data_IF_143497264011
#
_entry.id   IF_143497264011
#
_cell.length_a   1.000
_cell.length_b   1.000
_cell.length_c   1.000
_cell.angle_alpha   90.00
_cell.angle_beta   90.00
_cell.angle_gamma   90.00
#
_symmetry.space_group_name_H-M   'P 1'
#
loop_
_entity.id
_entity.type
_entity.pdbx_description
1 polymer ?
#
# COMPACT_ATOMS: atom_id res chain seq x y z
N UNK A 1 -32.88 28.25 34.64
CA UNK A 1 -31.72 27.59 35.07
C UNK A 1 -30.82 28.34 34.07
N UNK A 2 -29.48 28.74 34.14
CA UNK A 2 -28.88 29.23 33.36
C UNK A 2 -27.32 27.93 33.39
N UNK A 3 -27.26 27.98 31.97
CA UNK A 3 -25.99 26.88 32.05
C UNK A 3 -24.76 27.49 31.34
N UNK A 4 -23.67 28.35 32.40
CA UNK A 4 -22.72 29.19 31.41
C UNK A 4 -21.53 28.39 30.91
N UNK A 5 -21.08 29.27 30.00
CA UNK A 5 -20.01 29.28 29.03
C UNK A 5 -18.52 29.18 29.89
N UNK A 6 -17.70 27.82 29.98
CA UNK A 6 -16.79 27.99 30.37
C UNK A 6 -15.40 28.66 29.31
N UNK A 7 -15.27 30.18 29.88
CA UNK A 7 -14.27 30.88 29.39
C UNK A 7 -12.67 29.78 29.73
N UNK A 8 -11.89 29.61 28.64
CA UNK A 8 -10.56 29.07 28.58
C UNK A 8 -10.03 30.07 28.50
N UNK A 9 -8.79 30.25 30.07
CA UNK A 9 -8.08 31.28 30.15
C UNK A 9 -6.54 31.18 29.07
N UNK A 10 -6.33 31.69 28.21
CA UNK A 10 -5.68 31.46 27.29
C UNK A 10 -4.40 32.96 27.81
N UNK A 11 -3.37 32.38 28.93
CA UNK A 11 -1.90 33.59 29.26
C UNK A 11 -1.21 33.71 27.67
N UNK A 12 -1.71 34.71 27.76
CA UNK A 12 -0.61 35.28 26.51
C UNK A 12 0.60 35.78 27.35
N UNK A 13 1.43 35.15 27.24
CA UNK A 13 3.19 34.96 26.92
C UNK A 13 3.81 33.78 27.12
N UNK A 14 4.04 33.06 25.93
CA UNK A 14 4.96 31.94 25.32
C UNK A 14 5.33 32.05 24.47
N UNK A 15 5.38 33.02 22.85
CA UNK A 15 5.99 32.13 21.94
C UNK A 15 7.18 32.06 21.99
N UNK A 16 7.49 31.06 22.33
CA UNK A 16 9.17 30.27 21.89
C UNK A 16 9.23 29.22 22.80
N UNK A 17 9.37 28.29 21.85
CA UNK A 17 9.74 26.71 22.54
C UNK A 17 8.56 25.68 23.79
N UNK A 18 7.67 25.41 23.03
CA UNK A 18 6.71 24.53 23.94
C UNK A 18 7.26 23.10 24.05
N UNK A 19 8.03 23.05 25.46
CA UNK A 19 8.03 21.76 26.01
C UNK A 19 6.64 20.76 26.69
N UNK A 20 6.25 19.99 25.91
CA UNK A 20 5.50 19.19 26.20
C UNK A 20 5.74 17.98 27.14
N UNK A 21 5.43 17.24 28.29
CA UNK A 21 5.53 16.24 29.00
C UNK A 21 4.91 15.11 29.40
N UNK A 22 5.01 14.00 28.50
CA UNK A 22 3.71 13.25 28.61
C UNK A 22 3.70 12.02 29.86
N UNK A 23 2.86 12.34 30.69
CA UNK A 23 2.89 11.63 31.92
C UNK A 23 1.57 11.01 32.00
N UNK A 24 1.14 9.77 31.97
CA UNK A 24 -0.04 9.40 32.44
C UNK A 24 -0.74 8.44 31.34
N UNK A 25 -1.40 7.08 32.11
CA UNK A 25 -2.00 6.01 31.53
C UNK A 25 -3.13 6.08 31.09
N UNK A 26 -3.33 6.15 29.74
CA UNK A 26 -4.06 6.53 28.79
C UNK A 26 -3.75 6.85 27.25
N UNK A 27 -3.81 6.19 26.18
CA UNK A 27 -3.23 6.70 24.71
C UNK A 27 -3.64 8.05 24.91
N UNK A 28 -2.41 9.15 25.18
CA UNK A 28 -2.40 10.53 25.28
C UNK A 28 -2.34 10.90 23.76
N UNK A 29 -3.51 11.72 23.09
CA UNK A 29 -2.94 11.99 22.17
C UNK A 29 -2.39 13.53 22.20
N UNK A 30 -1.33 13.59 21.57
CA UNK A 30 -0.26 14.85 21.73
C UNK A 30 -0.57 15.72 20.68
N UNK A 31 -0.86 17.01 20.74
CA UNK A 31 -1.21 18.20 19.59
C UNK A 31 0.08 19.08 19.45
N UNK A 32 0.57 18.27 18.22
CA UNK A 32 1.99 18.93 17.63
C UNK A 32 1.41 20.70 17.18
N UNK A 33 1.40 21.34 17.21
CA UNK A 33 1.13 22.99 16.71
C UNK A 33 1.95 23.74 15.09
N UNK A 34 1.33 24.22 15.34
CA UNK A 34 1.51 24.91 13.26
C UNK A 34 1.15 23.98 11.90
N UNK A 35 -0.33 23.71 12.29
CA UNK A 35 -0.89 23.33 11.11
C UNK A 35 -0.72 22.04 11.23
N UNK A 36 0.16 21.38 9.38
CA UNK A 36 -0.03 19.94 8.77
C UNK A 36 1.56 20.01 8.75
N UNK A 37 2.45 20.77 9.36
CA UNK A 37 3.64 20.45 8.69
C UNK A 37 4.47 18.84 9.56
N UNK A 38 3.65 18.84 10.74
CA UNK A 38 4.71 17.18 10.59
C UNK A 38 4.32 16.29 9.74
N UNK A 39 3.10 16.47 8.94
CA UNK A 39 2.84 14.82 8.13
C UNK A 39 4.65 15.10 6.96
N UNK A 40 5.09 15.85 7.11
CA UNK A 40 6.13 16.01 6.13
C UNK A 40 7.72 16.38 7.03
N UNK A 41 7.09 16.36 7.98
CA UNK A 41 8.53 16.29 9.10
C UNK A 41 9.61 14.93 9.14
N UNK A 42 10.86 15.19 10.06
CA UNK A 42 11.61 14.09 9.85
C UNK A 42 11.48 14.09 11.28
N UNK A 43 11.03 12.69 12.24
CA UNK A 43 10.88 12.97 13.66
C UNK A 43 12.17 12.36 13.97
N UNK A 44 12.84 12.90 14.73
CA UNK A 44 14.51 12.37 15.23
C UNK A 44 14.46 11.74 16.93
N UNK A 45 14.70 10.70 17.23
CA UNK A 45 14.90 9.71 18.44
C UNK A 45 16.31 10.85 19.12
N UNK A 46 15.74 11.30 19.89
CA UNK A 46 17.04 12.25 20.90
C UNK A 46 16.82 11.48 22.45
N UNK A 47 17.42 9.83 22.47
CA UNK A 47 17.21 9.45 23.87
C UNK A 47 15.76 9.00 24.17
N UNK A 48 15.56 9.69 25.73
CA UNK A 48 13.88 9.70 26.05
C UNK A 48 13.19 10.43 25.04
N UNK A 49 13.50 11.36 24.09
CA UNK A 49 13.15 12.48 23.35
C UNK A 49 12.58 12.38 22.16
N UNK A 50 11.50 12.90 21.61
CA UNK A 50 11.49 12.66 19.75
C UNK A 50 11.44 14.09 19.66
N UNK A 51 12.30 14.59 18.77
CA UNK A 51 12.55 15.72 17.87
C UNK A 51 11.65 15.65 16.39
N UNK A 52 10.75 16.83 16.58
CA UNK A 52 9.65 16.64 15.06
C UNK A 52 10.24 17.60 14.36
N UNK A 53 10.99 17.70 13.18
CA UNK A 53 11.74 19.08 12.48
C UNK A 53 11.00 18.90 11.22
N UNK A 54 10.33 19.90 10.74
CA UNK A 54 10.00 20.74 9.56
C UNK A 54 10.86 20.98 8.91
N UNK A 55 10.69 20.79 7.29
CA UNK A 55 11.60 21.26 6.19
C UNK A 55 11.74 22.94 6.40
N UNK A 56 10.91 23.66 6.70
CA UNK A 56 10.95 25.10 7.04
C UNK A 56 11.59 25.52 8.10
N UNK A 57 12.10 24.84 8.73
CA UNK A 57 12.97 24.77 10.33
C UNK A 57 12.26 25.28 11.21
N UNK A 58 10.20 24.66 11.55
CA UNK A 58 9.74 24.42 12.61
C UNK A 58 10.33 23.36 13.39
N UNK A 59 10.13 23.26 13.96
CA UNK A 59 10.35 21.86 15.29
C UNK A 59 9.91 21.73 16.60
N UNK A 60 9.61 20.87 17.24
CA UNK A 60 8.88 20.13 18.38
C UNK A 60 9.57 19.56 19.07
N UNK A 61 9.96 19.59 19.95
CA UNK A 61 10.26 18.61 21.19
C UNK A 61 9.56 17.65 22.15
N UNK A 62 9.19 16.94 22.19
CA UNK A 62 8.53 16.06 22.83
C UNK A 62 9.45 15.53 23.89
N UNK A 63 9.03 15.58 25.69
CA UNK A 63 10.21 15.00 26.33
C UNK A 63 9.41 13.80 26.79
N UNK A 64 10.42 12.87 27.54
CA UNK A 64 10.17 11.36 27.29
C UNK A 64 8.86 11.12 26.70
N UNK A 65 8.95 11.07 25.52
CA UNK A 65 7.98 10.36 24.36
C UNK A 65 8.05 9.69 24.59
N UNK A 66 9.15 8.79 24.65
CA UNK A 66 9.65 7.02 24.79
C UNK A 66 9.54 6.44 25.99
N UNK A 67 9.19 6.84 27.28
CA UNK A 67 9.05 6.49 28.23
C UNK A 67 8.03 5.64 28.42
N UNK A 68 7.85 4.57 29.16
CA UNK A 68 6.67 3.71 29.68
C UNK A 68 6.19 2.89 28.92
N UNK A 69 6.96 2.79 27.79
CA UNK A 69 6.68 1.29 26.66
C UNK A 69 5.48 1.17 26.15
N UNK A 70 4.80 2.29 25.84
CA UNK A 70 3.61 2.64 24.91
C UNK A 70 3.89 3.93 24.68
N UNK A 71 4.34 4.29 23.25
CA UNK A 71 4.16 5.75 22.54
C UNK A 71 2.64 6.39 22.12
N UNK A 72 2.98 7.54 22.66
CA UNK A 72 1.43 8.34 22.87
C UNK A 72 0.99 8.99 21.02
N UNK A 73 0.29 8.82 20.47
CA UNK A 73 -0.64 9.16 19.32
C UNK A 73 0.08 10.87 18.74
N UNK A 74 0.01 11.08 18.00
CA UNK A 74 0.40 12.50 17.70
C UNK A 74 -0.84 13.15 16.90
N UNK A 75 -1.52 14.27 17.05
CA UNK A 75 -2.14 15.00 16.36
C UNK A 75 -1.98 16.25 15.68
N UNK A 76 -2.06 16.39 14.26
CA UNK A 76 -1.60 18.18 13.86
C UNK A 76 -2.64 18.70 13.97
N UNK A 77 -2.24 20.56 14.18
CA UNK A 77 -3.24 21.51 14.69
C UNK A 77 -4.81 21.19 14.10
N UNK A 78 -4.65 20.61 12.31
CA UNK A 78 -5.86 20.59 11.91
C UNK A 78 -6.61 19.19 12.31
N UNK A 79 -6.28 18.38 12.58
CA UNK A 79 -6.95 17.30 13.57
C UNK A 79 -6.27 15.85 12.87
N UNK A 80 -4.90 16.33 11.69
CA UNK A 80 -4.52 14.94 11.34
C UNK A 80 -3.69 13.90 12.08
N UNK A 81 -4.23 12.47 12.30
CA UNK A 81 -3.62 11.73 13.72
C UNK A 81 -2.51 10.92 12.77
N UNK A 82 -1.76 10.99 13.62
CA UNK A 82 -0.05 10.23 13.45
C UNK A 82 0.23 9.14 14.71
N UNK A 83 -0.59 7.75 13.93
CA UNK A 83 -0.47 7.13 15.09
C UNK A 83 0.76 6.80 15.32
N UNK A 84 0.85 6.53 16.96
CA UNK A 84 2.41 5.70 17.72
C UNK A 84 3.39 4.96 16.36
N UNK A 85 2.73 4.03 15.64
CA UNK A 85 3.18 2.97 15.11
C UNK A 85 4.01 3.88 13.86
N UNK A 86 3.06 4.78 13.16
CA UNK A 86 3.52 5.49 12.22
C UNK A 86 4.71 6.55 12.58
N UNK A 87 4.58 6.95 13.67
CA UNK A 87 5.56 8.01 14.38
C UNK A 87 7.03 6.98 14.76
N UNK A 88 7.08 5.81 15.15
CA UNK A 88 8.11 5.10 15.42
C UNK A 88 8.50 4.20 14.07
N UNK A 89 8.12 4.09 13.12
CA UNK A 89 8.62 3.97 11.43
C UNK A 89 9.18 5.13 10.93
N UNK A 90 8.54 6.51 11.16
CA UNK A 90 9.08 7.77 10.72
C UNK A 90 10.36 8.17 11.52
N UNK A 91 11.03 7.54 12.77
CA UNK A 91 11.83 7.78 13.36
C UNK A 91 13.47 7.00 12.45
N UNK A 92 13.67 8.66 12.25
CA UNK A 92 15.75 8.94 12.46
C UNK A 92 16.02 8.81 13.90
N UNK A 93 17.66 8.54 13.59
CA UNK A 93 18.36 8.60 15.02
C UNK A 93 19.29 7.30 15.16
N UNK A 94 20.33 7.63 16.23
CA UNK A 94 20.71 6.64 17.39
C UNK A 94 19.87 5.71 18.26
N UNK A 95 19.75 4.73 18.20
CA UNK A 95 18.65 4.46 19.22
C UNK A 95 19.84 4.19 20.68
N UNK A 96 19.15 4.59 21.96
CA UNK A 96 19.68 5.43 22.83
C UNK A 96 20.51 4.15 23.38
N UNK A 97 21.74 4.17 24.16
CA UNK A 97 22.85 3.79 24.73
C UNK A 97 22.14 2.41 25.64
N UNK A 98 22.82 1.27 24.76
CA UNK A 98 22.02 0.08 25.77
C UNK A 98 21.04 -0.75 25.12
N UNK A 99 20.53 -0.05 23.70
CA UNK A 99 19.65 -0.84 23.00
C UNK A 99 19.81 -1.70 22.27
N UNK A 100 21.68 -1.66 21.79
CA UNK A 100 22.12 -2.15 20.69
C UNK A 100 22.34 -3.88 20.87
N UNK A 101 21.79 -4.82 21.72
CA UNK A 101 22.24 -5.95 22.26
C UNK A 101 21.54 -6.80 21.20
N UNK A 102 20.29 -6.70 20.57
CA UNK A 102 19.24 -7.92 19.41
C UNK A 102 19.07 -7.42 18.55
N UNK A 103 19.53 -6.57 17.70
CA UNK A 103 18.64 -5.90 16.47
C UNK A 103 20.02 -6.21 15.27
N UNK A 104 20.81 -6.88 15.38
CA UNK A 104 21.20 -7.11 13.69
C UNK A 104 20.10 -6.89 12.97
N UNK A 105 20.63 -6.29 11.72
CA UNK A 105 19.18 -5.26 10.69
C UNK A 105 18.75 -7.00 10.22
N UNK A 106 17.73 -6.97 10.24
CA UNK A 106 16.79 -7.91 9.14
C UNK A 106 16.82 -6.72 8.16
N UNK A 107 17.07 -6.25 6.93
CA UNK A 107 16.62 -5.78 6.10
C UNK A 107 15.65 -6.78 6.14
N UNK A 108 14.45 -5.67 5.80
CA UNK A 108 12.80 -6.04 5.50
C UNK A 108 13.02 -6.86 4.60
N UNK A 109 11.63 -7.85 4.40
CA UNK A 109 11.82 -8.30 3.07
C UNK A 109 11.46 -7.79 1.74
N UNK A 110 12.01 -7.92 0.81
CA UNK A 110 11.99 -7.67 -0.19
C UNK A 110 10.42 -8.02 -0.88
N UNK A 111 9.49 -6.92 -1.23
CA UNK A 111 8.39 -6.56 -1.97
C UNK A 111 8.07 -6.30 -2.61
N UNK A 112 9.09 -5.55 -3.76
CA UNK A 112 8.75 -4.86 -4.75
C UNK A 112 10.24 -4.31 -5.06
N UNK A 113 9.68 -3.30 -6.42
CA UNK A 113 11.29 -3.06 -7.04
C UNK A 113 10.35 -1.73 -7.59
N UNK A 114 11.31 -0.71 -7.65
CA UNK A 114 11.48 0.51 -8.56
C UNK A 114 11.62 0.22 -9.29
N UNK A 115 10.40 0.49 -10.70
CA UNK A 115 10.50 0.14 -12.10
C UNK A 115 10.57 1.65 -12.39
N UNK A 116 10.00 2.71 -12.04
CA UNK A 116 10.87 3.99 -13.10
C UNK A 116 10.62 4.86 -11.81
N UNK A 117 11.98 6.16 -12.37
CA UNK A 117 11.97 7.39 -11.47
C UNK A 117 12.42 8.44 -12.47
N UNK A 118 11.31 9.28 -11.80
CA UNK A 118 11.87 10.69 -12.81
C UNK A 118 12.17 11.55 -11.77
N UNK A 119 13.12 12.43 -11.54
CA UNK A 119 13.41 13.56 -10.09
C UNK A 119 14.17 12.59 -9.14
N UNK A 120 13.95 12.59 -7.81
CA UNK A 120 14.58 12.32 -6.75
C UNK A 120 13.35 11.83 -5.79
N UNK A 121 13.75 10.31 -5.37
CA UNK A 121 13.05 9.69 -4.26
C UNK A 121 14.02 9.28 -3.46
N UNK A 122 13.46 9.20 -1.83
CA UNK A 122 14.49 8.70 -1.07
C UNK A 122 13.82 7.33 -0.38
N UNK A 123 13.88 6.57 0.08
CA UNK A 123 13.47 5.11 0.93
C UNK A 123 14.21 5.24 2.47
N UNK A 124 13.40 5.34 3.11
CA UNK A 124 13.94 5.47 4.88
C UNK A 124 13.42 3.75 4.80
N UNK A 125 14.46 3.21 5.44
CA UNK A 125 14.42 1.93 5.75
C UNK A 125 14.06 1.67 7.09
N UNK A 126 13.69 0.43 8.30
CA UNK A 126 12.84 0.25 8.69
C UNK A 126 14.59 0.33 10.36
N UNK A 127 15.58 0.48 9.82
CA UNK A 127 16.82 0.45 10.40
C UNK A 127 16.83 1.77 10.87
N UNK A 128 16.19 2.70 10.16
CA UNK A 128 16.51 4.26 10.24
C UNK A 128 17.11 4.71 9.06
N UNK A 129 17.71 4.00 8.42
CA UNK A 129 19.00 4.44 7.19
C UNK A 129 18.17 4.88 5.98
N UNK A 130 18.12 6.20 5.57
CA UNK A 130 17.76 6.89 4.43
C UNK A 130 18.62 6.76 3.15
N UNK A 131 17.93 6.34 2.06
CA UNK A 131 18.78 5.60 1.02
C UNK A 131 18.07 6.21 -0.27
N UNK A 132 18.85 7.45 -1.19
CA UNK A 132 18.61 7.69 -2.33
C UNK A 132 17.67 6.34 -3.53
N UNK A 133 16.49 6.43 -3.75
CA UNK A 133 16.26 5.41 -5.00
C UNK A 133 16.94 5.50 -6.18
N UNK A 134 16.68 4.70 -7.29
CA UNK A 134 17.13 4.85 -8.66
C UNK A 134 15.92 3.49 -8.88
N UNK A 135 15.87 3.54 -10.34
CA UNK A 135 15.27 2.40 -11.24
C UNK A 135 16.55 0.87 -11.32
N UNK A 136 15.45 0.09 -10.31
CA UNK A 136 16.12 -1.00 -10.01
C UNK A 136 16.04 -1.60 -8.92
N UNK A 137 16.16 -0.60 -7.68
CA UNK A 137 16.49 -0.47 -6.44
C UNK A 137 15.25 -1.56 -5.96
N UNK A 138 15.40 -2.50 -5.03
CA UNK A 138 14.50 -3.13 -4.09
C UNK A 138 13.82 -2.43 -2.79
N UNK A 139 12.15 -2.49 -2.89
CA UNK A 139 11.47 -2.19 -1.99
C UNK A 139 11.27 -2.88 -1.21
N UNK A 140 11.39 -2.27 0.31
CA UNK A 140 11.39 -3.57 0.87
C UNK A 140 9.73 -2.81 2.03
N UNK A 141 9.67 -4.40 2.64
CA UNK A 141 8.29 -4.12 3.97
C UNK A 141 9.11 -2.72 4.81
N UNK A 142 7.77 -1.84 5.27
CA UNK A 142 8.33 -1.63 6.69
C UNK A 142 9.10 0.51 5.67
N UNK A 143 9.01 -0.28 4.52
CA UNK A 143 10.00 1.38 3.80
C UNK A 143 8.81 2.47 4.07
N UNK A 144 9.68 3.71 4.52
CA UNK A 144 8.91 5.19 4.14
C UNK A 144 9.43 5.66 2.44
N UNK A 145 8.53 5.65 1.98
CA UNK A 145 8.77 6.35 0.13
C UNK A 145 8.63 7.82 0.22
N UNK A 146 9.22 8.44 -0.17
CA UNK A 146 9.56 9.81 0.02
C UNK A 146 9.78 10.62 -1.38
N UNK A 147 8.77 10.88 -2.36
CA UNK A 147 9.30 12.13 -3.72
C UNK A 147 9.42 13.07 -3.42
N UNK A 148 10.31 13.91 -3.69
CA UNK A 148 10.78 15.56 -3.98
C UNK A 148 9.52 16.22 -4.86
N UNK A 149 9.58 17.54 -5.04
CA UNK A 149 8.74 18.22 -6.02
C UNK A 149 9.05 17.57 -7.45
N UNK A 150 8.18 18.05 -8.34
CA UNK A 150 8.85 17.72 -9.55
C UNK A 150 9.28 15.91 -9.72
N UNK A 151 8.59 15.04 -9.05
CA UNK A 151 9.42 13.92 -8.71
C UNK A 151 8.36 12.74 -9.36
N UNK A 152 7.92 11.88 -9.66
CA UNK A 152 7.05 10.66 -9.76
C UNK A 152 8.09 9.33 -9.85
N UNK A 153 7.81 8.68 -8.96
CA UNK A 153 7.97 7.35 -8.80
C UNK A 153 7.20 6.23 -8.94
N UNK A 154 7.83 5.52 -10.00
CA UNK A 154 7.03 4.14 -10.00
C UNK A 154 7.59 2.25 -9.60
N UNK A 155 6.80 1.78 -8.85
CA UNK A 155 7.15 0.89 -8.36
C UNK A 155 5.93 -0.60 -8.55
N UNK A 156 6.74 -1.63 -8.99
CA UNK A 156 6.31 -2.61 -9.11
C UNK A 156 6.33 -3.48 -7.58
N UNK A 157 5.05 -4.40 -7.57
CA UNK A 157 5.35 -5.38 -6.07
C UNK A 157 5.57 -6.55 -6.27
N UNK A 158 5.50 -7.92 -5.71
CA UNK A 158 5.71 -8.95 -6.06
C UNK A 158 4.05 -9.66 -6.42
N UNK A 159 2.76 -9.26 -5.61
CA UNK A 159 1.93 -9.42 -6.20
C UNK A 159 1.55 -9.03 -7.71
N UNK A 160 2.45 -8.40 -8.33
CA UNK A 160 1.54 -7.32 -9.47
C UNK A 160 0.96 -6.30 -9.12
N UNK A 161 1.09 -6.00 -8.09
CA UNK A 161 0.57 -4.26 -8.02
C UNK A 161 1.56 -3.74 -8.49
N UNK A 162 0.77 -3.05 -9.13
CA UNK A 162 1.89 -1.32 -9.96
C UNK A 162 1.51 -0.55 -9.05
N UNK A 163 1.95 0.72 -8.37
CA UNK A 163 1.94 1.88 -8.19
C UNK A 163 2.89 3.11 -8.54
N UNK A 164 2.28 4.27 -8.65
CA UNK A 164 2.99 5.59 -9.12
C UNK A 164 2.12 5.93 -7.62
N UNK A 165 3.55 7.36 -7.34
CA UNK A 165 3.57 8.09 -6.05
C UNK A 165 3.94 9.17 -7.18
N UNK A 166 3.15 10.49 -7.38
CA UNK A 166 3.65 11.86 -7.33
C UNK A 166 4.58 12.82 -6.82
N UNK A 167 4.98 13.76 -6.90
CA UNK A 167 5.78 14.57 -6.32
C UNK A 167 5.13 14.95 -4.76
N UNK A 168 5.83 15.24 -4.19
CA UNK A 168 5.62 15.68 -2.54
C UNK A 168 4.75 14.21 -1.89
N UNK A 169 5.25 13.15 -2.42
CA UNK A 169 4.57 11.92 -1.96
C UNK A 169 5.07 11.47 -0.66
N UNK A 170 4.95 11.27 0.19
CA UNK A 170 5.18 10.13 1.25
C UNK A 170 3.89 8.53 1.34
N UNK A 171 4.50 7.81 1.18
CA UNK A 171 4.16 6.47 1.41
C UNK A 171 4.87 5.79 2.22
N UNK A 172 4.12 4.84 3.14
CA UNK A 172 5.08 4.07 4.13
C UNK A 172 4.29 2.68 3.61
N UNK A 173 4.87 1.39 3.80
CA UNK A 173 4.65 0.27 3.08
C UNK A 173 4.54 -0.35 4.85
N UNK A 174 2.99 -0.34 5.06
CA UNK A 174 2.81 -0.88 6.22
C UNK A 174 3.02 -2.36 6.63
N UNK A 175 2.45 -3.03 5.27
CA UNK A 175 1.91 -4.78 5.69
C UNK A 175 2.14 -4.99 3.82
N UNK A 176 2.67 -6.32 3.76
CA UNK A 176 2.65 -6.90 2.28
C UNK A 176 3.16 -8.64 2.72
N UNK A 177 1.99 -9.02 2.90
CA UNK A 177 2.24 -10.85 2.83
C UNK A 177 1.42 -11.50 1.80
N UNK A 178 2.36 -12.21 0.60
CA UNK A 178 1.86 -12.55 -0.29
C UNK A 178 2.19 -14.14 -0.78
N UNK A 179 1.43 -15.02 -0.92
CA UNK A 179 1.72 -16.65 -0.67
C UNK A 179 1.62 -16.52 -2.45
N UNK A 180 2.43 -16.63 -3.58
CA UNK A 180 2.64 -16.35 -5.30
C UNK A 180 1.58 -17.95 -5.16
N UNK A 181 1.84 -19.14 -4.58
CA UNK A 181 1.24 -20.62 -5.11
C UNK A 181 -0.07 -20.40 -5.11
N UNK A 182 -0.83 -19.56 -3.41
CA UNK A 182 -2.34 -19.76 -3.14
C UNK A 182 -2.54 -18.80 -3.81
N UNK A 183 -2.20 -17.56 -4.45
CA UNK A 183 -2.37 -16.76 -4.71
C UNK A 183 -3.06 -15.28 -3.64
N UNK A 184 -2.96 -15.48 -2.41
CA UNK A 184 -3.56 -15.19 -1.25
C UNK A 184 -2.36 -14.67 -0.82
N UNK A 185 -3.11 -13.16 0.29
CA UNK A 185 -2.01 -12.34 0.83
C UNK A 185 -2.86 -11.35 1.55
N UNK A 186 -2.07 -9.92 1.90
CA UNK A 186 -2.69 -8.87 2.43
C UNK A 186 -1.82 -7.86 2.47
N UNK A 187 -2.04 -6.87 2.18
CA UNK A 187 -1.50 -5.76 1.48
C UNK A 187 -2.03 -3.91 2.00
N UNK A 188 -0.98 -3.38 2.92
CA UNK A 188 -1.79 -2.11 3.78
C UNK A 188 -0.80 -1.30 3.20
N UNK A 189 -1.06 -0.25 2.82
CA UNK A 189 -0.37 0.91 1.97
C UNK A 189 -0.85 2.48 2.90
N UNK A 190 -0.13 3.21 3.31
CA UNK A 190 -0.57 4.14 4.55
C UNK A 190 0.22 5.23 3.23
N UNK A 191 -0.58 6.09 2.78
CA UNK A 191 -0.48 7.39 1.86
C UNK A 191 -0.88 8.21 2.60
N UNK A 192 0.59 8.76 3.10
CA UNK A 192 0.32 10.52 4.35
C UNK A 192 -0.11 11.48 3.41
N UNK A 193 0.60 11.41 2.25
CA UNK A 193 0.52 12.72 1.30
C UNK A 193 0.61 12.22 0.03
N UNK A 194 0.11 13.44 -1.15
CA UNK A 194 0.70 13.42 -2.25
C UNK A 194 -0.12 12.41 -3.49
N UNK A 195 -0.10 13.01 -4.86
CA UNK A 195 -0.96 12.21 -5.68
C UNK A 195 -0.27 11.03 -5.92
N UNK A 196 -1.37 9.93 -5.75
CA UNK A 196 -1.29 8.75 -6.44
C UNK A 196 -2.00 7.42 -7.43
N UNK A 197 -1.67 7.14 -8.25
CA UNK A 197 -2.19 6.00 -9.02
C UNK A 197 -1.84 4.41 -8.33
N UNK A 198 -2.62 3.84 -8.96
CA UNK A 198 -2.27 2.36 -9.15
C UNK A 198 -3.05 1.25 -9.33
N UNK A 199 -2.75 0.05 -9.98
CA UNK A 199 -3.33 -0.71 -10.48
C UNK A 199 -3.37 -2.19 -9.59
N UNK A 200 -4.43 -2.39 -8.68
CA UNK A 200 -3.99 -3.64 -7.68
C UNK A 200 -3.47 -5.16 -8.82
N UNK A 201 -2.94 -5.81 -7.66
CA UNK A 201 -2.63 -7.28 -8.24
C UNK A 201 -3.32 -8.70 -7.81
N UNK A 202 -2.71 -9.35 -7.44
CA UNK A 202 -3.47 -10.85 -7.60
C UNK A 202 -4.13 -10.38 -5.59
N UNK A 203 -3.07 -9.72 -4.83
CA UNK A 203 -3.74 -9.41 -3.24
C UNK A 203 -5.13 -9.29 -3.36
N UNK A 204 -5.50 -8.00 -3.94
CA UNK A 204 -6.83 -7.62 -3.89
C UNK A 204 -7.92 -8.43 -4.52
N UNK A 205 -7.86 -9.50 -5.30
CA UNK A 205 -8.58 -10.12 -5.70
C UNK A 205 -9.26 -11.45 -4.59
N UNK A 206 -8.17 -11.60 -3.43
CA UNK A 206 -8.81 -12.75 -2.00
C UNK A 206 -10.09 -11.78 -1.40
N UNK A 207 -10.36 -10.35 -1.47
CA UNK A 207 -11.56 -10.15 -0.67
C UNK A 207 -11.62 -9.07 -0.59
N UNK A 208 -12.36 -8.02 0.03
CA UNK A 208 -12.58 -6.71 0.36
C UNK A 208 -11.63 -5.82 0.87
N UNK A 209 -10.93 -6.85 1.82
CA UNK A 209 -10.30 -6.23 3.18
C UNK A 209 -8.66 -6.78 2.87
N UNK A 210 -8.19 -7.50 1.78
CA UNK A 210 -7.51 -8.03 0.99
C UNK A 210 -6.17 -7.04 0.80
N UNK A 211 -6.69 -6.12 0.26
CA UNK A 211 -5.76 -4.52 -0.18
C UNK A 211 -6.52 -3.64 0.39
N UNK A 212 -5.37 -2.75 1.38
CA UNK A 212 -6.31 -1.51 1.85
C UNK A 212 -5.53 -0.34 1.43
N UNK A 213 -5.99 1.46 1.47
CA UNK A 213 -4.95 2.45 1.04
C UNK A 213 -5.62 2.91 2.49
N UNK A 214 -4.12 3.60 3.63
CA UNK A 214 -4.64 4.56 4.56
C UNK A 214 -4.10 6.00 3.84
N UNK A 215 -5.22 6.63 4.49
CA UNK A 215 -5.09 8.32 4.40
C UNK A 215 -5.29 9.01 5.19
N UNK A 216 -4.97 10.05 5.72
CA UNK A 216 -5.64 11.06 6.91
C UNK A 216 -6.81 11.06 7.00
N UNK A 217 -7.65 11.32 5.80
CA UNK A 217 -9.01 11.57 5.51
C UNK A 217 -9.86 10.08 5.91
N UNK A 218 -9.20 9.16 5.16
CA UNK A 218 -9.98 7.80 4.88
C UNK A 218 -8.95 6.54 4.91
N UNK A 219 -9.92 5.40 5.00
CA UNK A 219 -9.77 4.46 4.38
C UNK A 219 -10.50 3.76 3.27
N UNK A 220 -9.51 2.74 2.57
CA UNK A 220 -10.09 2.80 1.06
C UNK A 220 -9.87 1.20 1.03
N UNK A 221 -10.94 0.35 0.78
CA UNK A 221 -10.80 -1.22 0.89
C UNK A 221 -10.99 -1.38 -1.10
N UNK A 222 -10.02 -2.15 -1.06
CA UNK A 222 -9.76 -2.10 -2.96
C UNK A 222 -10.01 -3.69 -2.96
N UNK A 223 -11.15 -3.58 -4.07
CA UNK A 223 -11.40 -5.42 -4.81
C UNK A 223 -11.05 -5.02 -5.96
N UNK A 224 -9.95 -5.29 -6.78
CA UNK A 224 -9.92 -5.50 -8.01
C UNK A 224 -9.83 -4.44 -9.08
N UNK A 225 -9.17 -3.27 -9.25
CA UNK A 225 -9.30 -1.81 -9.92
C UNK A 225 -7.63 -0.99 -9.92
N UNK A 226 -8.18 -0.52 -11.12
CA UNK A 226 -7.07 0.52 -11.29
C UNK A 226 -7.82 1.90 -9.80
N UNK A 227 -7.20 2.74 -9.27
CA UNK A 227 -7.30 3.83 -8.72
C UNK A 227 -6.19 5.02 -9.13
N UNK A 228 -6.90 6.25 -8.82
CA UNK A 228 -6.06 7.55 -8.59
C UNK A 228 -6.66 8.13 -7.61
N UNK A 229 -6.02 8.71 -6.68
CA UNK A 229 -6.37 9.77 -5.76
C UNK A 229 -5.20 11.38 -5.35
N UNK A 230 -5.79 11.84 -4.45
CA UNK A 230 -4.69 12.60 -4.22
C UNK A 230 -4.74 12.73 -1.95
N UNK A 231 -4.26 12.33 -1.69
CA UNK A 231 -4.06 12.49 -0.46
C UNK A 231 -3.68 13.51 0.41
N UNK A 232 -4.12 14.10 1.38
CA UNK A 232 -3.43 15.57 1.80
C UNK A 232 -3.77 15.54 3.43
N UNK A 233 -3.92 16.59 4.32
CA UNK A 233 -4.05 16.85 5.35
C UNK A 233 -5.37 16.79 5.98
N UNK A 234 -6.18 16.52 6.79
CA UNK A 234 -7.18 17.20 7.25
C UNK A 234 -7.61 18.74 7.18
N UNK A 235 -8.83 18.80 6.61
CA UNK A 235 -9.20 19.85 6.57
C UNK A 235 -8.98 20.20 4.76
N UNK A 236 -8.15 19.46 4.36
CA UNK A 236 -7.85 20.04 2.84
C UNK A 236 -8.45 19.18 2.25
N UNK A 237 -8.38 19.19 0.98
CA UNK A 237 -9.06 18.31 -0.15
C UNK A 237 -8.53 17.20 -0.66
N UNK A 238 -9.31 15.92 -0.47
CA UNK A 238 -8.45 14.69 -0.57
C UNK A 238 -9.32 14.13 -1.58
N UNK A 239 -8.99 13.58 -2.58
CA UNK A 239 -10.33 13.07 -4.13
C UNK A 239 -9.85 11.66 -4.02
N UNK A 240 -10.57 10.99 -4.48
CA UNK A 240 -10.35 9.63 -4.93
C UNK A 240 -10.85 8.81 -5.91
N UNK A 241 -10.53 8.50 -6.74
CA UNK A 241 -11.03 8.06 -8.29
C UNK A 241 -11.26 6.65 -8.70
N UNK A 242 -12.22 6.15 -8.67
CA UNK A 242 -12.30 4.36 -9.76
C UNK A 242 -12.07 4.90 -10.99
N UNK A 243 -11.19 4.24 -11.10
CA UNK A 243 -10.35 4.16 -12.65
C UNK A 243 -11.13 3.32 -13.84
N UNK A 244 -10.93 2.93 -15.27
CA UNK A 244 -11.27 1.75 -15.84
C UNK A 244 -9.75 1.40 -16.06
N UNK A 245 -9.63 -0.60 -15.74
CA UNK A 245 -8.74 -1.36 -16.24
C UNK A 245 -8.27 -0.97 -17.98
N UNK A 246 -7.69 -1.44 -18.06
CA UNK A 246 -6.93 -1.56 -19.77
C UNK A 246 -7.81 -2.02 -20.66
N UNK A 247 -8.72 -3.61 -20.09
CA UNK A 247 -9.81 -4.05 -20.55
C UNK A 247 -10.55 -3.18 -20.55
N UNK A 248 -11.38 -2.13 -20.01
CA UNK A 248 -12.02 -1.26 -19.56
C UNK A 248 -13.01 -1.75 -18.56
N UNK A 249 -12.56 -3.20 -18.36
CA UNK A 249 -13.43 -3.26 -16.54
C UNK A 249 -13.09 -2.31 -15.70
N UNK A 250 -14.43 -2.13 -14.38
CA UNK A 250 -13.59 -1.81 -13.43
C UNK A 250 -14.10 -3.21 -12.14
N UNK A 251 -13.40 -2.72 -10.81
CA UNK A 251 -13.87 -3.38 -9.56
C UNK A 251 -14.32 -2.42 -9.03
N UNK A 252 -14.24 -2.48 -7.55
CA UNK A 252 -14.85 -1.95 -6.49
C UNK A 252 -13.49 -1.07 -5.68
N UNK A 253 -14.48 -0.26 -5.12
CA UNK A 253 -13.16 0.62 -4.06
C UNK A 253 -14.35 0.58 -3.01
N UNK A 254 -14.10 0.85 -1.51
CA UNK A 254 -14.82 0.92 -0.44
C UNK A 254 -14.23 1.94 0.54
N UNK A 255 -14.94 3.39 0.47
CA UNK A 255 -14.40 4.64 1.15
C UNK A 255 -14.77 4.97 2.29
N UNK A 256 -14.17 4.37 3.50
CA UNK A 256 -14.77 4.41 4.81
C UNK A 256 -14.00 5.65 5.32
N UNK A 257 -14.82 6.91 6.61
CA UNK A 257 -13.92 7.24 7.67
C UNK A 257 -14.42 7.04 8.78
N UNK A 258 -14.05 7.79 10.10
CA UNK A 258 -14.19 7.87 11.61
C UNK A 258 -15.54 8.96 12.19
N UNK A 259 -16.09 9.10 10.65
CA UNK A 259 -17.75 9.82 11.19
C UNK A 259 -18.39 8.56 11.54
N UNK A 260 -18.39 7.47 11.47
CA UNK A 260 -19.18 6.31 11.63
C UNK A 260 -20.71 5.99 11.01
N UNK A 261 -20.27 6.87 9.86
CA UNK A 261 -21.89 6.32 8.72
C UNK A 261 -20.78 5.02 7.62
N UNK A 262 -21.79 3.94 6.91
CA UNK A 262 -21.24 3.20 5.93
C UNK A 262 -20.80 3.63 5.12
N UNK A 263 -19.40 2.66 4.47
CA UNK A 263 -18.66 2.94 3.74
C UNK A 263 -19.41 3.47 2.27
N UNK A 264 -19.16 4.56 1.41
CA UNK A 264 -18.86 4.42 0.17
C UNK A 264 -18.55 3.58 -1.08
N UNK A 265 -19.56 3.08 -2.19
CA UNK A 265 -18.95 2.22 -2.86
C UNK A 265 -18.82 2.53 -4.07
N UNK A 266 -17.97 3.12 -4.35
CA UNK A 266 -17.75 3.14 -6.22
C UNK A 266 -17.52 2.18 -6.84
N UNK A 267 -18.14 1.63 -7.79
CA UNK A 267 -18.60 0.97 -8.94
C UNK A 267 -18.23 0.76 -10.27
N UNK A 268 -18.70 2.26 -10.77
CA UNK A 268 -18.56 2.85 -12.27
C UNK A 268 -17.53 3.50 -12.44
N UNK A 269 -16.38 3.41 -13.00
CA UNK A 269 -15.40 3.97 -13.68
C UNK A 269 -15.91 5.87 -13.90
N UNK A 270 -14.37 6.24 -13.53
CA UNK A 270 -14.57 7.77 -13.67
C UNK A 270 -15.70 8.13 -11.93
N UNK A 271 -16.08 7.14 -11.10
CA UNK A 271 -17.09 7.45 -10.11
C UNK A 271 -15.18 7.77 -8.98
N UNK A 272 -15.69 8.91 -8.72
CA UNK A 272 -15.15 9.98 -7.30
C UNK A 272 -15.37 10.05 -6.41
N UNK A 273 -14.93 10.64 -5.40
CA UNK A 273 -15.45 11.16 -4.39
C UNK A 273 -14.50 12.18 -3.75
N UNK A 274 -14.75 13.22 -3.67
CA UNK A 274 -13.84 14.23 -2.32
C UNK A 274 -14.35 14.21 -0.66
N UNK A 275 -12.98 13.69 -0.56
CA UNK A 275 -13.62 14.60 1.74
C UNK A 275 -12.24 15.58 1.79
N UNK A 276 -12.59 15.89 2.68
CA UNK A 276 -12.17 17.25 3.48
C UNK A 276 -11.58 16.57 5.35
N UNK A 277 -12.66 15.99 5.63
CA UNK A 277 -12.27 14.91 7.01
C UNK A 277 -13.01 14.13 7.10
N UNK A 278 -12.01 13.15 8.10
CA UNK A 278 -12.07 11.70 8.48
C UNK A 278 -13.78 11.65 9.27
N UNK A 279 -13.75 12.53 10.24
CA UNK A 279 -14.85 13.02 11.13
C UNK A 279 -16.35 13.65 10.59
N UNK A 280 -16.20 13.44 9.07
CA UNK A 280 -17.49 13.71 8.28
C UNK A 280 -18.11 13.10 7.47
N UNK A 281 -19.01 12.02 7.70
CA UNK A 281 -19.52 11.40 6.47
C UNK A 281 -19.60 11.89 5.05
N UNK A 282 -19.03 10.63 4.71
CA UNK A 282 -18.19 10.74 3.26
C UNK A 282 -19.54 11.21 2.01
N UNK A 283 -19.44 12.39 1.51
CA UNK A 283 -20.56 12.53 0.27
C UNK A 283 -20.77 11.49 -0.47
N UNK A 284 -21.83 11.89 -1.36
CA UNK A 284 -22.36 11.21 -2.86
C UNK A 284 -21.18 11.49 -3.69
N UNK A 285 -21.12 10.01 -4.13
CA UNK A 285 -20.05 10.08 -5.68
C UNK A 285 -20.04 11.40 -6.79
N UNK A 286 -19.35 11.50 -7.55
CA UNK A 286 -19.63 11.81 -8.80
C UNK A 286 -18.68 11.71 -9.87
N UNK A 287 -18.75 11.76 -11.10
CA UNK A 287 -18.27 11.21 -12.23
C UNK A 287 -17.34 12.58 -12.24
N UNK A 288 -15.83 11.93 -12.77
CA UNK A 288 -14.84 12.85 -13.60
C UNK A 288 -14.99 12.19 -14.95
N UNK A 289 -14.52 12.59 -16.33
CA UNK A 289 -14.30 12.87 -17.25
C UNK A 289 -13.21 12.21 -17.36
N UNK A 290 -12.63 11.80 -18.54
CA UNK A 290 -10.97 11.83 -18.83
C UNK A 290 -10.66 12.74 -18.55
N UNK A 291 -10.84 13.98 -19.18
CA UNK A 291 -10.12 15.25 -19.52
C UNK A 291 -9.75 15.85 -17.97
N UNK A 292 -10.59 15.86 -16.94
CA UNK A 292 -10.93 16.28 -15.91
C UNK A 292 -9.64 15.29 -14.54
N UNK A 293 -9.59 13.98 -15.26
CA UNK A 293 -9.16 12.78 -14.89
C UNK A 293 -7.40 13.23 -14.86
N UNK A 294 -7.45 13.35 -16.50
CA UNK A 294 -5.87 13.90 -16.70
C UNK A 294 -5.48 14.87 -16.15
N UNK A 295 -6.30 15.82 -15.64
CA UNK A 295 -5.92 17.49 -15.78
C UNK A 295 -5.47 17.18 -13.72
N UNK A 296 -6.18 16.26 -13.18
CA UNK A 296 -6.12 16.41 -11.89
C UNK A 296 -4.84 15.13 -11.66
N UNK A 297 -4.28 13.95 -12.52
CA UNK A 297 -3.28 12.74 -12.48
C UNK A 297 -2.16 12.40 -13.29
N UNK A 298 -2.55 13.21 -14.03
CA UNK A 298 -1.89 13.00 -15.62
C UNK A 298 -0.32 12.20 -15.19
N UNK A 299 0.35 13.29 -14.42
CA UNK A 299 1.48 12.75 -14.13
C UNK A 299 1.73 11.53 -13.69
N UNK A 300 1.15 10.89 -12.64
CA UNK A 300 1.23 9.79 -11.89
C UNK A 300 0.39 8.89 -12.89
N UNK A 301 0.11 8.98 -13.70
CA UNK A 301 -1.05 8.07 -14.46
C UNK A 301 0.32 7.73 -15.46
N UNK A 302 0.96 8.89 -16.19
CA UNK A 302 1.72 8.50 -17.03
C UNK A 302 3.05 7.16 -16.48
N UNK A 303 2.86 7.45 -15.27
CA UNK A 303 4.45 7.07 -14.83
C UNK A 303 3.71 5.53 -14.55
N UNK A 304 2.94 5.26 -13.98
CA UNK A 304 1.80 4.31 -14.08
C UNK A 304 2.03 3.35 -15.24
N UNK A 305 1.73 3.49 -16.47
CA UNK A 305 1.55 3.46 -18.02
C UNK A 305 2.97 2.97 -18.40
N UNK A 306 3.64 3.96 -18.06
CA UNK A 306 5.39 3.56 -18.46
C UNK A 306 5.71 1.75 -17.60
N UNK A 307 5.55 2.00 -16.22
CA UNK A 307 5.57 0.60 -15.17
C UNK A 307 4.63 -0.38 -15.65
N UNK A 308 3.85 -0.06 -16.20
CA UNK A 308 2.81 -1.52 -16.94
C UNK A 308 3.40 -1.94 -18.24
N UNK A 309 3.68 -1.11 -19.23
CA UNK A 309 4.58 -1.45 -20.02
C UNK A 309 5.78 -2.44 -20.06
N UNK A 310 6.81 -1.40 -18.95
CA UNK A 310 8.10 -2.00 -18.60
C UNK A 310 7.67 -3.60 -18.08
N UNK A 311 6.97 -3.76 -17.01
CA UNK A 311 6.37 -5.37 -16.59
C UNK A 311 6.19 -6.14 -17.57
N UNK A 312 5.24 -5.74 -19.33
CA UNK A 312 4.54 -6.61 -19.80
C UNK A 312 5.57 -6.65 -20.81
N UNK A 313 7.04 -5.75 -20.99
CA UNK A 313 7.83 -6.04 -22.08
C UNK A 313 8.94 -7.69 -21.70
N UNK A 314 9.20 -6.95 -20.41
CA UNK A 314 9.78 -7.81 -19.40
C UNK A 314 9.20 -9.54 -19.27
N UNK A 315 7.87 -9.63 -19.16
CA UNK A 315 6.97 -10.67 -19.75
C UNK A 315 7.05 -11.68 -20.80
N UNK A 316 7.35 -10.89 -21.52
CA UNK A 316 7.33 -11.48 -23.41
C UNK A 316 8.60 -11.71 -23.39
N UNK A 317 9.96 -11.08 -22.72
CA UNK A 317 11.25 -11.34 -23.07
C UNK A 317 11.41 -13.01 -22.61
N UNK A 318 11.01 -13.25 -21.31
CA UNK A 318 11.15 -14.14 -20.07
C UNK A 318 10.47 -15.66 -21.20
N UNK A 319 8.89 -14.94 -21.82
CA UNK A 319 8.60 -16.57 -22.60
C UNK A 319 9.36 -16.89 -23.76
N UNK A 320 9.81 -15.29 -24.23
CA UNK A 320 10.59 -15.92 -25.87
C UNK A 320 12.14 -16.37 -25.29
N UNK A 321 12.48 -16.58 -24.19
CA UNK A 321 13.71 -17.20 -23.67
C UNK A 321 13.63 -18.39 -23.54
N UNK A 322 12.17 -18.78 -22.60
CA UNK A 322 12.42 -20.39 -22.90
C UNK A 322 11.83 -20.95 -23.88
N UNK A 323 11.51 -20.35 -25.06
CA UNK A 323 11.21 -21.31 -26.67
C UNK A 323 12.06 -21.32 -27.07
N UNK A 324 13.38 -20.85 -27.02
CA UNK A 324 14.56 -20.93 -27.53
C UNK A 324 15.82 -22.21 -26.91
N UNK A 325 15.38 -22.24 -25.28
CA UNK A 325 16.24 -22.93 -24.44
C UNK A 325 15.24 -24.58 -24.84
N UNK A 326 14.46 -24.87 -25.46
CA UNK A 326 13.90 -26.05 -25.17
C UNK A 326 13.79 -26.91 -26.33
N UNK A 327 14.82 -26.60 -27.44
CA UNK A 327 15.25 -27.23 -28.61
C UNK A 327 16.43 -27.86 -28.65
N UNK A 328 17.78 -27.72 -27.77
CA UNK A 328 18.74 -27.80 -27.53
C UNK A 328 19.11 -29.26 -27.03
N UNK A 329 18.77 -30.40 -26.48
CA UNK A 329 19.05 -31.85 -26.22
C UNK A 329 18.07 -33.08 -26.86
N UNK A 330 18.89 -33.39 -27.82
CA UNK A 330 18.37 -34.39 -28.43
C UNK A 330 18.65 -34.78 -29.82
N UNK A 331 19.41 -34.72 -30.77
CA UNK A 331 20.09 -35.25 -31.94
C UNK A 331 21.55 -35.11 -31.85
N UNK A 332 22.40 -35.78 -31.43
CA UNK A 332 23.48 -36.58 -31.73
C UNK A 332 24.01 -37.57 -31.14
N UNK A 333 24.16 -38.89 -31.08
CA UNK A 333 24.17 -40.25 -32.16
C UNK A 333 24.71 -41.42 -32.10
N UNK A 334 24.75 -42.41 -31.97
CA UNK A 334 25.26 -43.56 -32.16
C UNK A 334 23.97 -44.56 -32.72
N UNK A 335 25.13 -45.29 -33.82
CA UNK A 335 24.47 -46.51 -34.52
C UNK A 335 25.59 -47.81 -34.15
N UNK A 336 25.09 -48.81 -34.22
CA UNK A 336 25.49 -50.30 -34.05
C UNK A 336 24.56 -51.52 -34.10
N UNK A 337 24.40 -52.02 -35.80
CA UNK A 337 23.50 -52.94 -36.27
C UNK A 337 23.88 -54.30 -35.13
N UNK A 338 23.08 -55.37 -35.47
CA UNK A 338 23.13 -57.11 -34.70
C UNK A 338 21.89 -57.27 -35.19
N UNK A 339 21.75 -58.14 -35.78
CA UNK A 339 20.84 -59.51 -36.55
C UNK A 339 20.45 -60.17 -35.10
N UNK A 340 19.59 -60.87 -35.12
CA UNK A 340 18.84 -62.00 -34.65
C UNK A 340 17.99 -62.43 -34.28
N UNK A 341 17.02 -63.74 -34.98
CA UNK A 341 15.95 -64.31 -35.30
C UNK A 341 14.79 -64.28 -34.14
N UNK A 342 13.53 -64.46 -34.61
CA UNK A 342 12.76 -65.61 -34.10
C UNK A 342 11.80 -65.58 -32.91
N UNK A 343 10.60 -64.98 -33.17
CA UNK A 343 9.11 -65.99 -32.68
C UNK A 343 7.98 -65.71 -32.36
N UNK A 344 7.06 -66.27 -33.45
CA UNK A 344 5.93 -66.41 -33.11
C UNK A 344 5.08 -66.07 -32.00
N UNK A 345 4.09 -65.87 -31.78
CA UNK A 345 3.43 -65.15 -30.73
C UNK A 345 2.06 -64.58 -30.85
N UNK A 346 0.68 -65.44 -31.54
CA UNK A 346 -0.54 -64.77 -31.94
C UNK A 346 -1.50 -64.59 -30.54
N UNK A 347 -2.07 -64.30 -30.41
CA UNK A 347 -3.04 -63.82 -29.04
C UNK A 347 -3.95 -62.51 -29.12
N UNK A 348 -5.35 -62.96 -30.25
CA UNK A 348 -6.36 -62.56 -30.21
C UNK A 348 -7.53 -62.11 -28.60
N UNK A 349 -8.11 -61.55 -29.02
CA UNK A 349 -9.08 -61.33 -27.79
C UNK A 349 -9.70 -60.19 -27.29
N UNK A 350 -10.89 -59.70 -28.53
CA UNK A 350 -12.28 -59.08 -28.50
C UNK A 350 -13.14 -59.14 -27.24
N UNK A 351 -13.93 -58.73 -26.83
CA UNK A 351 -14.64 -58.51 -25.63
C UNK A 351 -15.21 -57.53 -25.31
N UNK A 352 -15.97 -57.18 -25.81
CA UNK A 352 -17.56 -56.41 -25.35
C UNK A 352 -18.29 -55.93 -24.36
N UNK A 353 -19.06 -55.59 -24.04
CA UNK A 353 -20.13 -55.97 -22.81
C UNK A 353 -20.56 -54.40 -21.60
N UNK A 354 -20.74 -53.33 -22.29
CA UNK A 354 -22.27 -52.85 -21.57
C UNK A 354 -22.85 -53.10 -20.38
N UNK A 355 -23.39 -51.92 -19.96
CA UNK A 355 -24.90 -52.22 -19.67
C UNK A 355 -25.12 -52.21 -18.02
N UNK A 356 -25.43 -50.88 -17.06
CA UNK A 356 -26.60 -51.29 -16.55
C UNK A 356 -26.91 -49.84 -15.74
N UNK A 357 -28.12 -49.79 -16.53
CA UNK A 357 -28.95 -48.12 -15.56
C UNK A 357 -29.72 -48.33 -14.54
N UNK A 358 -29.88 -47.37 -13.91
CA UNK A 358 -30.51 -47.53 -12.42
C UNK A 358 -31.36 -46.35 -12.25
N UNK A 359 -32.35 -46.17 -12.09
CA UNK A 359 -33.65 -45.40 -11.98
C UNK A 359 -33.14 -45.76 -10.65
N UNK A 360 -34.26 -44.76 -9.68
CA UNK A 360 -34.22 -44.90 -8.38
C UNK A 360 -35.16 -43.50 -7.89
N UNK A 361 -36.88 -43.66 -8.00
CA UNK A 361 -37.79 -42.78 -7.61
C UNK A 361 -37.48 -42.89 -6.26
N UNK A 362 -37.97 -42.21 -5.49
CA UNK A 362 -38.79 -41.87 -4.00
C UNK A 362 -39.13 -40.82 -3.29
N UNK A 363 -40.32 -40.68 -4.14
CA UNK A 363 -41.13 -39.55 -3.10
C UNK A 363 -41.34 -39.71 -1.08
N UNK A 364 -41.74 -39.15 -0.44
CA UNK A 364 -41.88 -39.04 0.68
C UNK A 364 -42.52 -37.72 1.22
N UNK A 365 -43.68 -37.39 0.99
CA UNK A 365 -44.17 -36.26 2.12
C UNK A 365 -44.24 -36.77 3.69
N UNK A 366 -44.53 -35.81 4.53
CA UNK A 366 -44.77 -36.01 5.83
C UNK A 366 -45.06 -34.86 6.61
N UNK A 367 -46.17 -34.86 6.59
CA UNK A 367 -46.64 -33.42 7.49
C UNK A 367 -46.63 -33.85 9.21
N UNK A 368 -46.03 -32.58 9.61
CA UNK A 368 -46.37 -33.05 11.65
C UNK A 368 -46.05 -31.27 12.02
#
# INVERSE_FOLDING_TARGET
MKIGAQKFHVSDRALEHGVYGASGSSSTLIVVPGGDWPLNAQFIRQGPDLLIAGRDGESFLLRDYFHGGTSSDLVTESGSLLRSELVERLLTGMPAPGQYAQTAGEEGEVIGQVETLLGNATAKRVDGTEVALTAGDAVYAGDVLQTATGTSLGIVFEDKTTLSLGEEGRLVLDKFVYDPDAKTGSMDLNIVQGVFTFVSGEVAKVGPDAMTVQTPVATIGIRGTKVAGRAGAEGQENTFSLLPNADGSSGIIAIANQSGAPPQILSTPGASMVLTSQFTPPPPPFVLSQAQIQQQYGQALQTLNAVQKSVETRQQEQQSENQEGGEGEGAEGEGAEGEGEGAEGEGEGEGEGEGAEGEGEGEGEGEG
#
